data_IF_805721826322
#
_entry.id   IF_805721826322
#
_cell.length_a   1.000
_cell.length_b   1.000
_cell.length_c   1.000
_cell.angle_alpha   90.00
_cell.angle_beta   90.00
_cell.angle_gamma   90.00
#
_symmetry.space_group_name_H-M   'P 1'
#
loop_
_entity.id
_entity.type
_entity.pdbx_description
1 polymer ?
#
# COMPACT_ATOMS: atom_id res chain seq x y z
N UNK A 1 -6.21 6.96 -15.54
CA UNK A 1 -6.55 7.49 -13.94
C UNK A 1 -7.44 8.62 -14.73
N UNK A 2 -8.61 8.85 -13.89
CA UNK A 2 -9.47 10.08 -14.26
C UNK A 2 -8.98 11.66 -13.76
N UNK A 3 -9.46 12.84 -13.97
CA UNK A 3 -8.52 14.28 -13.82
C UNK A 3 -9.34 13.93 -12.50
N UNK A 4 -10.42 13.44 -11.99
CA UNK A 4 -10.96 13.61 -10.82
C UNK A 4 -10.22 12.54 -9.75
N UNK A 5 -9.70 11.49 -10.11
CA UNK A 5 -9.03 11.13 -9.05
C UNK A 5 -7.85 11.99 -8.81
N UNK A 6 -6.59 12.59 -9.51
CA UNK A 6 -6.16 13.36 -9.53
C UNK A 6 -5.96 14.60 -8.33
N UNK A 7 -7.15 15.34 -8.52
CA UNK A 7 -7.20 16.32 -7.53
C UNK A 7 -7.79 15.83 -6.25
N UNK A 8 -8.74 14.44 -6.58
CA UNK A 8 -8.51 13.77 -4.90
C UNK A 8 -7.41 13.10 -3.99
N UNK A 9 -6.48 12.66 -4.38
CA UNK A 9 -4.91 11.96 -4.12
C UNK A 9 -4.53 13.60 -4.06
N UNK A 10 -4.20 14.41 -4.25
CA UNK A 10 -3.54 15.51 -4.20
C UNK A 10 -4.70 16.55 -3.04
N UNK A 11 -5.73 16.69 -2.91
CA UNK A 11 -6.57 17.57 -1.73
C UNK A 11 -6.46 16.66 -0.55
N UNK A 12 -6.61 15.18 -0.53
CA UNK A 12 -5.90 14.20 0.47
C UNK A 12 -4.72 14.24 1.00
N UNK A 13 -3.62 14.61 0.13
CA UNK A 13 -2.26 15.23 0.70
C UNK A 13 -1.39 12.97 0.45
N UNK A 14 -2.25 13.12 -0.51
CA UNK A 14 -1.99 10.67 -0.34
C UNK A 14 -0.56 10.89 -1.07
N UNK A 15 0.13 10.36 -0.31
CA UNK A 15 1.82 9.57 -0.96
C UNK A 15 2.03 8.31 -1.44
N UNK A 16 0.62 7.64 -1.50
CA UNK A 16 0.56 6.00 -2.15
C UNK A 16 -0.84 6.22 -2.61
N UNK A 17 -0.86 5.53 -3.53
CA UNK A 17 -2.40 5.17 -4.71
C UNK A 17 -2.31 3.57 -5.40
N UNK A 18 -2.76 2.86 -4.19
CA UNK A 18 -3.69 1.65 -4.86
C UNK A 18 -5.13 1.36 -5.04
N UNK A 19 -5.78 0.31 -5.13
CA UNK A 19 -7.33 -0.10 -5.91
C UNK A 19 -7.94 -0.75 -4.76
N UNK A 20 -7.40 -1.30 -3.54
CA UNK A 20 -7.85 -1.98 -2.42
C UNK A 20 -8.37 -1.46 -0.56
N UNK A 21 -7.18 -0.48 -0.64
CA UNK A 21 -7.03 -0.57 0.78
C UNK A 21 -8.06 0.43 1.46
N UNK A 22 -8.33 1.41 1.03
CA UNK A 22 -9.77 2.13 1.66
C UNK A 22 -10.57 1.12 1.83
N UNK A 23 -10.90 0.19 1.21
CA UNK A 23 -11.80 -0.53 1.30
C UNK A 23 -11.95 -1.86 2.32
N UNK A 24 -10.36 -2.47 2.35
CA UNK A 24 -10.37 -3.15 3.75
C UNK A 24 -9.84 -2.51 4.81
N UNK A 25 -9.45 -1.19 4.67
CA UNK A 25 -10.04 -0.68 6.31
C UNK A 25 -11.39 -0.11 6.30
N UNK A 26 -12.32 -0.16 5.73
CA UNK A 26 -13.71 0.17 5.54
C UNK A 26 -14.23 -1.32 6.10
N UNK A 27 -14.18 -2.41 5.62
CA UNK A 27 -14.60 -3.71 6.93
C UNK A 27 -14.19 -3.97 7.99
N UNK A 28 -12.42 -3.51 8.23
CA UNK A 28 -11.63 -4.14 9.43
C UNK A 28 -12.77 -2.55 10.39
N UNK A 29 -12.82 -1.41 10.31
CA UNK A 29 -13.88 -0.16 10.98
C UNK A 29 -14.81 -1.15 11.49
N UNK A 30 -15.98 -1.94 10.67
CA UNK A 30 -17.29 -2.30 10.89
C UNK A 30 -17.17 -3.38 11.92
N UNK A 31 -16.13 -4.01 11.97
CA UNK A 31 -16.16 -5.24 13.09
C UNK A 31 -14.74 -4.71 13.78
N UNK A 32 -14.25 -3.20 14.31
CA UNK A 32 -13.34 -3.39 15.05
C UNK A 32 -12.16 -3.93 15.48
N UNK A 33 -11.74 -4.08 14.05
CA UNK A 33 -10.47 -4.98 13.80
C UNK A 33 -8.76 -3.99 13.21
N UNK A 34 -8.12 -4.51 14.28
CA UNK A 34 -7.04 -3.45 13.76
C UNK A 34 -6.15 -3.65 12.81
N UNK A 35 -5.85 -3.06 11.41
CA UNK A 35 -5.43 -3.36 10.06
C UNK A 35 -4.22 -2.48 10.39
N UNK A 36 -3.21 -3.16 9.61
CA UNK A 36 -2.16 -2.28 9.21
C UNK A 36 -1.29 -3.12 7.62
N UNK A 37 -1.17 -1.77 7.28
CA UNK A 37 -1.13 -1.97 5.37
C UNK A 37 0.10 -1.78 5.41
N UNK A 38 0.91 -2.50 4.58
CA UNK A 38 2.13 -2.99 3.50
C UNK A 38 2.21 -2.71 2.47
N UNK A 39 2.80 -1.61 1.11
CA UNK A 39 2.35 -1.22 -0.06
C UNK A 39 3.51 -1.10 -0.36
N UNK A 40 3.95 -1.88 -1.19
CA UNK A 40 5.76 -1.54 -1.95
C UNK A 40 4.90 -0.52 -3.31
N UNK A 41 5.88 0.15 -3.25
CA UNK A 41 5.53 0.90 -4.73
C UNK A 41 6.42 0.36 -6.06
N UNK A 42 5.57 0.09 -6.84
CA UNK A 42 5.89 -0.55 -8.10
C UNK A 42 5.75 0.70 -9.69
N UNK A 43 5.60 1.61 -9.26
CA UNK A 43 5.33 2.96 -10.56
C UNK A 43 5.68 4.45 -9.61
N UNK A 44 6.04 5.45 -10.08
CA UNK A 44 5.53 6.47 -10.41
C UNK A 44 4.75 7.38 -10.41
N UNK A 45 3.85 7.17 -9.85
CA UNK A 45 2.48 7.99 -10.48
C UNK A 45 2.69 9.45 -11.38
N UNK A 46 3.14 10.50 -11.08
CA UNK A 46 3.67 11.96 -11.19
C UNK A 46 5.22 11.77 -11.91
N UNK A 47 5.65 10.23 -12.21
CA UNK A 47 6.65 10.21 -13.14
C UNK A 47 6.59 10.75 -14.43
N UNK A 48 7.91 10.50 -14.95
CA UNK A 48 7.79 10.31 -16.48
C UNK A 48 7.55 8.85 -17.54
N UNK A 49 7.53 7.63 -16.62
CA UNK A 49 7.60 7.04 -17.63
C UNK A 49 6.31 6.27 -17.64
N UNK A 50 6.14 5.82 -18.74
CA UNK A 50 4.33 4.99 -18.60
C UNK A 50 4.31 3.87 -17.86
N UNK A 51 3.30 4.19 -16.77
CA UNK A 51 2.84 3.49 -15.43
C UNK A 51 2.65 1.97 -15.37
N UNK A 52 2.16 1.71 -16.75
CA UNK A 52 1.64 -0.02 -16.88
C UNK A 52 3.55 -0.94 -17.49
N UNK A 53 4.33 0.03 -17.83
CA UNK A 53 5.79 -0.52 -18.61
C UNK A 53 6.36 -0.72 -16.91
N UNK A 54 6.33 0.46 -16.39
CA UNK A 54 7.20 0.81 -15.19
C UNK A 54 6.67 -0.19 -13.81
N UNK A 55 5.30 -0.39 -13.76
CA UNK A 55 5.06 -1.54 -12.75
C UNK A 55 5.31 -3.09 -13.22
N UNK A 56 5.13 -3.24 -14.47
CA UNK A 56 5.55 -4.78 -14.59
C UNK A 56 6.89 -4.89 -14.67
N UNK A 57 8.22 -3.42 -14.95
CA UNK A 57 9.17 -3.67 -14.84
C UNK A 57 9.54 -3.87 -13.31
N UNK A 58 9.08 -3.49 -12.20
CA UNK A 58 9.53 -3.19 -11.20
C UNK A 58 8.14 -4.55 -10.57
N UNK A 59 7.96 -5.12 -10.77
CA UNK A 59 7.07 -5.86 -10.20
C UNK A 59 7.94 -7.06 -9.07
N UNK A 60 8.63 -7.74 -9.84
CA UNK A 60 9.35 -9.05 -9.76
C UNK A 60 10.40 -8.27 -8.56
N UNK A 61 11.07 -7.09 -8.57
CA UNK A 61 11.65 -6.14 -7.38
C UNK A 61 10.87 -6.27 -6.46
N UNK A 62 9.85 -5.29 -6.53
CA UNK A 62 8.62 -5.18 -5.80
C UNK A 62 7.98 -6.09 -4.95
N UNK A 63 7.64 -7.25 -5.62
CA UNK A 63 7.17 -8.10 -4.66
C UNK A 63 8.58 -8.63 -4.00
N UNK A 64 9.90 -9.25 -4.43
CA UNK A 64 10.39 -9.30 -3.17
C UNK A 64 10.81 -8.76 -2.18
N UNK A 65 10.74 -7.08 -2.14
CA UNK A 65 10.84 -6.14 -1.00
C UNK A 65 9.75 -6.42 -0.44
N UNK A 66 8.72 -6.81 -0.86
CA UNK A 66 7.32 -6.59 -0.21
C UNK A 66 7.18 -7.74 0.56
N UNK A 67 7.76 -9.60 -0.06
CA UNK A 67 7.72 -10.16 1.00
C UNK A 67 9.17 -10.42 1.67
N UNK A 68 10.12 -10.01 1.47
CA UNK A 68 10.77 -9.54 2.94
C UNK A 68 10.35 -8.28 4.07
N UNK A 69 9.67 -7.59 3.63
CA UNK A 69 9.18 -6.63 4.63
C UNK A 69 7.96 -7.45 5.45
N UNK A 70 6.82 -8.34 4.46
CA UNK A 70 6.10 -8.30 5.62
C UNK A 70 6.08 -9.89 6.18
N UNK A 71 7.56 -10.38 6.13
CA UNK A 71 8.19 -11.31 7.20
C UNK A 71 8.96 -10.99 8.31
N UNK A 72 9.27 -9.76 7.81
CA UNK A 72 9.59 -9.09 9.17
C UNK A 72 8.46 -8.53 10.47
N UNK A 73 7.78 -8.13 9.93
CA UNK A 73 6.51 -7.32 9.83
C UNK A 73 5.75 -8.92 10.99
N UNK A 74 5.70 -9.66 10.30
CA UNK A 74 4.91 -11.12 11.23
C UNK A 74 5.95 -11.21 11.96
N UNK A 75 7.02 -11.23 11.95
CA UNK A 75 8.34 -11.95 12.98
C UNK A 75 8.06 -10.73 14.11
N UNK A 76 8.38 -9.63 14.03
CA UNK A 76 7.86 -8.75 14.72
C UNK A 76 6.82 -8.85 15.96
N UNK A 77 5.75 -8.89 14.79
CA UNK A 77 4.30 -9.16 15.63
C UNK A 77 4.18 -10.47 16.78
N UNK A 78 4.54 -11.23 16.28
CA UNK A 78 4.40 -12.54 16.84
C UNK A 78 5.04 -12.45 18.09
N UNK A 79 3.51 -13.04 19.12
CA UNK A 79 3.50 -12.57 20.81
C UNK A 79 3.93 -11.24 21.10
N UNK A 80 3.25 -10.32 20.20
CA UNK A 80 3.34 -8.94 21.16
C UNK A 80 1.61 -8.41 21.15
N UNK A 81 1.21 -7.49 22.15
CA UNK A 81 0.07 -7.36 22.11
C UNK A 81 0.01 -5.87 21.42
N UNK A 82 -1.18 -6.09 21.26
CA UNK A 82 -1.57 -4.49 19.91
C UNK A 82 -0.91 -3.26 20.81
N UNK A 83 -0.79 -3.29 22.16
CA UNK A 83 -0.19 -2.39 23.07
C UNK A 83 1.37 -1.98 22.43
N UNK A 84 1.87 -3.07 22.44
CA UNK A 84 3.53 -3.05 21.84
C UNK A 84 3.81 -2.79 20.56
N UNK A 85 2.39 -2.51 19.85
CA UNK A 85 2.95 -2.24 17.80
C UNK A 85 3.35 -0.32 18.32
#
# INVERSE_FOLDING_TARGET
>A
MSPHDVLEILSNGATLKDMEGAAVAHVADMFSTPAIFVKAVTEIVDGEKPRAEEFLQNLTAATKALDQAVAEVVNFVCGKCLSDL
#
